data_IF_145963069279
#
_entry.id   IF_145963069279
#
_cell.length_a   1.000
_cell.length_b   1.000
_cell.length_c   1.000
_cell.angle_alpha   90.00
_cell.angle_beta   90.00
_cell.angle_gamma   90.00
#
_symmetry.space_group_name_H-M   'P 1'
#
loop_
_entity.id
_entity.type
_entity.pdbx_description
1 polymer ?
#
# COMPACT_ATOMS: atom_id res chain seq x y z
N UNK A 1 -15.03 9.69 -0.34
CA UNK A 1 -13.80 9.80 -0.63
C UNK A 1 -12.23 8.87 -0.65
N UNK A 2 -12.48 8.52 0.80
CA UNK A 2 -11.42 7.06 0.90
C UNK A 2 -11.33 6.22 -0.02
N UNK A 3 -12.65 5.56 -0.53
CA UNK A 3 -12.85 4.54 -1.60
C UNK A 3 -12.50 5.02 -2.83
N UNK A 4 -12.45 6.11 -3.29
CA UNK A 4 -12.75 6.96 -4.75
C UNK A 4 -11.17 7.48 -4.66
N UNK A 5 -10.04 7.16 -3.56
CA UNK A 5 -8.66 7.16 -4.00
C UNK A 5 -7.73 6.28 -3.68
N UNK A 6 -8.33 4.93 -2.57
CA UNK A 6 -8.13 3.65 -3.12
C UNK A 6 -8.48 2.85 -4.25
N UNK A 7 -9.18 3.35 -4.82
CA UNK A 7 -9.52 2.78 -6.50
C UNK A 7 -8.81 3.65 -7.46
N UNK A 8 -8.42 4.51 -7.32
CA UNK A 8 -7.36 4.79 -8.24
C UNK A 8 -6.17 4.19 -7.95
N UNK A 9 -5.40 4.42 -6.77
CA UNK A 9 -4.39 3.79 -6.04
C UNK A 9 -3.81 2.14 -6.84
N UNK A 10 -5.30 1.91 -6.67
CA UNK A 10 -5.13 0.11 -6.79
C UNK A 10 -5.54 -0.54 -8.15
N UNK A 11 -5.96 0.68 -8.73
CA UNK A 11 -6.53 -0.15 -10.67
C UNK A 11 -5.83 0.06 -11.00
N UNK A 12 -4.23 -0.19 -11.08
CA UNK A 12 -3.13 0.30 -12.13
C UNK A 12 -1.89 -0.52 -11.11
N UNK A 13 -1.79 -1.98 -11.00
CA UNK A 13 -0.94 -2.59 -10.14
C UNK A 13 -0.45 -3.66 -11.18
N UNK A 14 -0.43 -3.31 -12.67
CA UNK A 14 -0.05 -4.31 -13.51
C UNK A 14 1.14 -3.78 -14.91
N UNK A 15 1.54 -2.58 -14.40
CA UNK A 15 2.83 -1.61 -15.25
C UNK A 15 3.85 -1.70 -14.45
N UNK A 16 5.16 -2.21 -15.37
CA UNK A 16 6.44 -2.53 -14.98
C UNK A 16 6.85 -0.89 -14.05
N UNK A 17 7.93 -0.96 -13.05
CA UNK A 17 8.50 0.24 -12.75
C UNK A 17 8.97 1.28 -14.04
N UNK A 18 8.67 2.12 -14.81
CA UNK A 18 9.86 2.45 -15.53
C UNK A 18 9.93 3.67 -14.65
N UNK A 19 11.39 3.31 -14.56
CA UNK A 19 12.42 4.10 -13.83
C UNK A 19 12.56 5.44 -14.77
N UNK A 20 11.36 6.38 -14.64
CA UNK A 20 11.86 7.81 -15.08
C UNK A 20 12.49 8.39 -13.57
N UNK A 21 13.59 8.63 -13.80
CA UNK A 21 14.99 9.30 -12.91
C UNK A 21 14.09 10.78 -12.79
N UNK A 22 13.31 11.14 -12.19
CA UNK A 22 12.48 12.03 -11.61
C UNK A 22 13.49 13.06 -10.66
N UNK A 23 14.20 13.70 -11.42
CA UNK A 23 14.82 14.76 -10.40
C UNK A 23 13.94 15.77 -9.58
N UNK A 24 15.05 15.35 -8.03
CA UNK A 24 14.02 16.15 -6.98
C UNK A 24 13.83 17.82 -7.19
N UNK A 25 13.22 18.33 -6.72
CA UNK A 25 13.07 19.51 -7.58
C UNK A 25 14.19 20.93 -6.77
N UNK A 26 14.66 20.09 -5.66
CA UNK A 26 15.45 20.95 -4.89
C UNK A 26 16.85 20.29 -4.92
N UNK A 27 17.77 20.95 -4.59
CA UNK A 27 19.59 20.44 -5.01
C UNK A 27 19.39 19.76 -3.34
N UNK A 28 19.44 18.42 -2.61
CA UNK A 28 19.95 17.91 -1.50
C UNK A 28 20.98 18.47 -0.59
N UNK A 29 22.05 19.41 -1.22
CA UNK A 29 23.07 19.34 -0.15
C UNK A 29 22.36 21.61 -0.02
N UNK A 30 21.43 22.11 -0.04
CA UNK A 30 20.94 23.33 0.47
C UNK A 30 20.12 23.32 1.66
N UNK A 31 20.24 23.80 2.35
CA UNK A 31 19.44 24.09 4.08
C UNK A 31 17.95 23.35 3.46
N UNK A 32 17.50 22.73 4.47
CA UNK A 32 15.95 22.29 4.78
C UNK A 32 14.89 23.87 4.59
N UNK A 33 15.27 25.18 4.78
CA UNK A 33 14.58 25.93 4.47
C UNK A 33 14.39 26.69 2.93
N UNK A 34 15.48 26.66 2.60
CA UNK A 34 15.65 26.70 0.98
C UNK A 34 14.49 25.80 -0.03
N UNK A 35 15.26 24.40 0.51
CA UNK A 35 14.71 23.22 -0.02
C UNK A 35 12.93 23.61 0.01
N UNK A 36 12.82 23.42 1.18
CA UNK A 36 11.39 23.79 1.53
C UNK A 36 10.97 25.14 0.38
N UNK A 37 10.96 25.81 0.99
CA UNK A 37 10.67 26.90 0.41
C UNK A 37 10.90 27.00 -1.69
N UNK A 38 11.60 26.61 -2.36
CA UNK A 38 11.67 26.41 -3.36
C UNK A 38 10.89 25.49 -3.85
N UNK A 39 10.52 24.49 -3.42
CA UNK A 39 9.46 22.74 -3.51
C UNK A 39 8.11 23.84 -3.28
N UNK A 40 7.70 24.76 -2.51
CA UNK A 40 6.85 25.42 -1.85
C UNK A 40 6.39 26.02 -2.92
N UNK A 41 7.22 26.78 -3.82
CA UNK A 41 7.27 27.96 -4.53
C UNK A 41 6.86 26.77 -5.97
N UNK A 42 6.86 25.64 -6.28
CA UNK A 42 7.03 24.89 -7.48
C UNK A 42 5.74 24.27 -7.85
N UNK A 43 4.89 24.11 -6.33
CA UNK A 43 3.93 23.93 -5.55
C UNK A 43 3.06 24.79 -6.07
N UNK A 44 2.86 25.56 -5.52
CA UNK A 44 1.88 27.06 -5.71
C UNK A 44 1.90 27.11 -7.22
N UNK A 45 3.35 27.13 -7.86
CA UNK A 45 2.89 27.33 -9.32
C UNK A 45 2.18 26.23 -10.02
N UNK A 46 2.66 25.02 -10.09
CA UNK A 46 1.94 24.12 -10.49
C UNK A 46 0.35 24.24 -10.53
N UNK A 47 -0.11 24.94 -9.24
CA UNK A 47 -1.89 25.31 -8.80
C UNK A 47 -2.29 26.34 -10.00
N UNK A 48 -1.70 26.81 -10.03
CA UNK A 48 -2.08 27.92 -10.59
C UNK A 48 -2.02 27.59 -12.40
N UNK A 49 -1.17 26.91 -12.68
CA UNK A 49 -1.19 26.17 -13.93
C UNK A 49 -1.93 25.25 -14.29
N UNK A 50 -2.49 25.14 -12.82
CA UNK A 50 -3.92 23.53 -13.40
C UNK A 50 -2.85 22.31 -13.69
N UNK A 51 -1.68 22.10 -13.57
CA UNK A 51 -0.95 20.40 -13.69
C UNK A 51 -0.92 19.64 -12.36
N UNK A 52 -2.18 19.38 -12.53
CA UNK A 52 -2.63 18.09 -11.35
C UNK A 52 -1.13 17.35 -10.57
N UNK A 53 -0.95 16.34 -11.85
CA UNK A 53 0.27 15.85 -11.96
C UNK A 53 1.67 16.30 -10.96
N UNK A 54 1.86 17.27 -11.51
CA UNK A 54 3.00 18.09 -10.54
C UNK A 54 2.70 18.60 -9.27
N UNK A 55 1.41 19.18 -9.07
CA UNK A 55 0.77 19.74 -8.02
C UNK A 55 1.10 18.43 -6.76
N UNK A 56 0.58 17.33 -7.36
CA UNK A 56 0.75 16.10 -6.27
C UNK A 56 2.62 15.69 -6.24
N UNK A 57 3.33 15.93 -7.37
CA UNK A 57 4.82 15.49 -7.39
C UNK A 57 5.47 16.74 -6.17
N UNK A 58 5.53 17.95 -6.38
CA UNK A 58 5.71 19.01 -5.63
C UNK A 58 5.24 18.62 -4.07
N UNK A 59 3.99 17.96 -3.89
CA UNK A 59 3.33 17.81 -2.71
C UNK A 59 4.30 16.79 -2.13
N UNK A 60 4.03 15.53 -2.61
CA UNK A 60 5.37 14.58 -2.23
C UNK A 60 6.46 14.46 -1.40
N UNK A 61 7.18 15.72 -2.99
CA UNK A 61 8.88 16.08 -2.30
C UNK A 61 8.58 16.86 -1.16
N UNK A 62 7.92 17.87 -1.15
CA UNK A 62 7.85 18.84 0.03
C UNK A 62 6.78 18.15 1.39
N UNK A 63 6.50 16.85 1.68
CA UNK A 63 6.27 16.15 2.33
C UNK A 63 7.38 15.27 3.26
N UNK A 64 8.07 14.80 1.82
CA UNK A 64 9.40 14.14 2.41
C UNK A 64 10.49 14.87 3.40
N UNK A 65 10.57 16.33 2.76
CA UNK A 65 11.69 17.25 3.42
C UNK A 65 10.81 17.03 4.93
N UNK A 66 9.59 17.61 4.64
CA UNK A 66 8.76 18.11 6.37
C UNK A 66 9.01 16.27 7.07
N UNK A 67 8.78 15.79 6.48
CA UNK A 67 9.55 14.07 7.58
C UNK A 67 10.58 14.05 7.63
N UNK A 68 11.54 14.17 6.79
CA UNK A 68 13.03 14.05 6.89
C UNK A 68 13.47 15.00 7.73
N UNK A 69 13.13 16.53 7.92
CA UNK A 69 13.84 17.21 8.93
C UNK A 69 13.40 17.00 10.48
N UNK A 70 14.49 17.40 11.08
CA UNK A 70 15.01 17.36 12.59
C UNK A 70 13.61 18.60 13.37
N UNK A 71 13.59 17.77 14.27
CA UNK A 71 12.30 18.54 15.18
C UNK A 71 12.79 20.17 15.07
N UNK A 72 13.45 20.58 15.35
CA UNK A 72 14.58 21.91 15.40
C UNK A 72 13.77 22.50 14.32
N UNK A 73 14.09 22.18 12.93
CA UNK A 73 14.21 22.94 11.94
C UNK A 73 12.79 22.84 11.44
N UNK A 74 11.85 21.69 11.73
CA UNK A 74 10.46 21.60 11.33
C UNK A 74 9.08 22.64 11.61
N UNK A 75 9.59 23.17 12.66
CA UNK A 75 8.69 24.43 13.16
C UNK A 75 9.31 25.29 12.37
N UNK A 76 10.33 25.56 11.70
CA UNK A 76 10.68 26.82 10.77
C UNK A 76 10.40 26.78 9.47
N UNK A 77 9.97 25.38 8.82
CA UNK A 77 9.79 25.14 7.92
C UNK A 77 8.59 24.99 7.43
N UNK A 78 7.85 24.64 8.50
CA UNK A 78 6.44 24.26 8.51
C UNK A 78 5.71 26.06 8.45
N UNK A 79 5.92 26.49 9.54
CA UNK A 79 6.03 28.46 9.30
C UNK A 79 5.73 28.54 7.71
N UNK A 80 6.71 28.48 7.22
CA UNK A 80 6.98 29.07 5.74
C UNK A 80 5.40 28.76 4.81
N UNK A 81 4.80 27.66 5.35
CA UNK A 81 3.54 27.10 4.73
C UNK A 81 2.48 27.43 5.13
N UNK A 82 1.07 27.01 4.24
CA UNK A 82 -0.19 27.36 4.77
C UNK A 82 -0.78 25.61 5.02
N UNK A 83 -1.40 25.85 6.28
CA UNK A 83 -1.79 24.95 6.85
C UNK A 83 -2.40 23.64 5.63
N UNK A 84 -3.48 24.05 4.52
CA UNK A 84 -3.11 23.27 3.66
C UNK A 84 -2.40 22.72 3.03
N UNK A 85 -1.07 23.36 2.41
CA UNK A 85 -0.01 22.55 2.14
C UNK A 85 0.84 21.72 3.31
N UNK A 86 1.23 21.79 3.98
CA UNK A 86 1.68 21.11 5.41
C UNK A 86 0.81 20.14 5.25
N UNK A 87 -0.15 20.31 6.04
CA UNK A 87 -1.04 18.59 5.21
C UNK A 87 -1.26 17.91 4.43
N UNK A 88 -1.66 18.45 3.42
CA UNK A 88 -1.17 17.85 2.18
C UNK A 88 -0.41 17.16 1.71
N UNK A 89 0.96 18.19 2.10
CA UNK A 89 1.82 17.19 1.39
C UNK A 89 2.40 15.88 2.13
N UNK A 90 1.84 16.06 3.71
CA UNK A 90 2.51 15.45 4.67
C UNK A 90 1.90 13.89 3.91
N UNK A 91 -0.24 13.69 4.21
CA UNK A 91 -0.75 12.91 3.63
C UNK A 91 0.15 12.39 2.29
N UNK A 92 0.12 13.29 1.14
CA UNK A 92 1.22 13.00 0.14
C UNK A 92 2.02 12.06 -0.60
N UNK A 93 2.75 12.48 0.79
CA UNK A 93 4.44 11.74 1.07
C UNK A 93 4.43 10.40 1.31
N UNK A 94 3.23 10.26 2.25
CA UNK A 94 2.85 9.01 3.09
C UNK A 94 1.74 8.20 2.63
N UNK A 95 1.43 8.26 1.67
CA UNK A 95 0.16 7.35 0.45
C UNK A 95 1.33 7.42 -0.31
N UNK A 96 2.25 8.23 -1.06
CA UNK A 96 2.99 7.47 -2.16
C UNK A 96 3.94 6.51 -1.58
N UNK A 97 5.03 7.14 -0.42
CA UNK A 97 6.21 6.79 0.16
C UNK A 97 6.65 5.23 -0.58
N UNK A 98 5.52 4.57 -0.30
CA UNK A 98 6.03 2.76 -0.68
C UNK A 98 5.50 2.86 -2.14
N UNK A 99 5.06 3.40 -3.10
CA UNK A 99 5.35 3.15 -5.00
C UNK A 99 5.80 4.42 -5.37
N UNK A 100 6.44 5.32 -4.45
CA UNK A 100 6.90 6.73 -4.82
C UNK A 100 6.11 7.29 -6.23
N UNK A 101 6.87 8.14 -6.65
CA UNK A 101 6.04 8.91 -7.63
C UNK A 101 5.77 8.77 -8.66
N UNK A 102 6.15 7.39 -9.46
CA UNK A 102 5.48 6.49 -10.20
C UNK A 102 4.40 6.41 -10.18
N UNK A 103 3.33 6.00 -9.16
CA UNK A 103 1.84 5.61 -8.88
C UNK A 103 1.37 7.41 -9.01
N UNK A 104 1.99 8.37 -9.06
CA UNK A 104 1.43 9.80 -9.14
C UNK A 104 1.33 9.61 -10.55
N UNK A 105 1.76 9.16 -11.38
CA UNK A 105 1.84 9.80 -12.87
C UNK A 105 0.59 8.48 -13.23
N UNK A 106 0.27 7.69 -12.79
CA UNK A 106 -0.71 6.59 -12.65
C UNK A 106 -2.46 7.57 -12.56
N UNK A 107 -2.00 7.96 -11.86
CA UNK A 107 -3.51 8.65 -11.10
C UNK A 107 -4.06 9.53 -12.16
N UNK A 108 -5.40 9.29 -12.34
CA UNK A 108 -6.55 9.72 -13.24
C UNK A 108 -7.08 11.28 -12.65
N UNK A 109 -7.42 11.18 -11.30
CA UNK A 109 -8.59 12.12 -10.83
C UNK A 109 -8.30 12.41 -9.47
N UNK A 110 -6.88 12.06 -8.95
CA UNK A 110 -6.63 12.49 -7.70
C UNK A 110 -6.05 14.37 -7.47
N UNK A 111 -6.38 14.43 -6.82
CA UNK A 111 -6.00 15.87 -7.07
C UNK A 111 -5.05 16.18 -5.27
N UNK A 112 -4.73 17.33 -5.08
CA UNK A 112 -4.12 17.55 -4.01
C UNK A 112 -5.06 18.02 -2.81
N UNK A 113 -6.01 18.31 -3.30
CA UNK A 113 -7.49 18.62 -2.53
C UNK A 113 -8.01 18.13 -1.74
N UNK A 114 -8.31 16.39 -2.86
CA UNK A 114 -8.49 15.15 -2.44
C UNK A 114 -7.76 14.81 -1.27
N UNK A 115 -6.40 14.78 -1.26
CA UNK A 115 -5.41 14.21 -0.25
C UNK A 115 -5.65 15.25 0.78
N UNK A 116 -5.30 16.47 0.90
CA UNK A 116 -6.04 17.37 2.33
C UNK A 116 -7.29 16.99 3.10
N UNK A 117 -7.99 16.56 2.24
CA UNK A 117 -9.57 16.38 2.44
C UNK A 117 -9.68 14.67 3.36
N UNK A 118 -8.41 14.35 3.49
CA UNK A 118 -8.42 12.93 3.84
C UNK A 118 -8.82 12.85 5.23
N UNK A 119 -9.61 12.03 5.83
CA UNK A 119 -9.72 12.48 7.27
C UNK A 119 -8.36 11.35 7.69
N UNK A 120 -7.86 11.49 8.99
CA UNK A 120 -6.85 10.96 9.91
C UNK A 120 -6.72 9.26 9.52
N UNK A 121 -8.37 9.05 10.11
CA UNK A 121 -8.36 7.46 10.19
C UNK A 121 -8.02 7.09 8.70
N UNK A 122 -8.65 7.36 7.47
CA UNK A 122 -8.61 7.06 6.28
C UNK A 122 -7.06 6.38 6.00
N UNK A 123 -6.30 8.36 6.30
CA UNK A 123 -4.87 7.79 5.64
C UNK A 123 -4.08 7.32 6.47
N UNK A 124 -4.47 6.53 8.08
CA UNK A 124 -3.84 5.29 9.32
C UNK A 124 -4.22 4.07 8.27
N UNK A 125 -5.37 4.10 7.58
CA UNK A 125 -5.49 2.62 6.53
C UNK A 125 -4.98 2.22 5.26
N UNK A 126 -4.52 3.63 4.92
CA UNK A 126 -3.45 3.11 3.52
C UNK A 126 -2.18 3.31 4.19
N UNK A 127 -1.83 3.62 5.09
CA UNK A 127 -0.46 3.34 5.75
C UNK A 127 -0.01 1.43 6.09
N UNK A 128 -1.56 1.66 6.79
CA UNK A 128 -1.33 -0.04 7.32
C UNK A 128 -1.35 -0.52 6.31
N UNK A 129 -2.65 -0.87 5.04
CA UNK A 129 -2.46 -1.21 3.98
C UNK A 129 -1.37 -2.01 3.45
N UNK A 130 -0.45 -0.46 3.11
CA UNK A 130 0.88 -0.61 2.77
C UNK A 130 2.03 -1.76 3.44
N UNK A 131 1.79 -1.54 4.95
CA UNK A 131 2.66 -2.30 6.31
C UNK A 131 2.86 -3.92 5.72
N UNK A 132 1.03 -4.58 5.57
CA UNK A 132 0.70 -5.40 5.56
C UNK A 132 0.78 -6.09 4.36
N UNK A 133 1.53 -5.54 3.17
CA UNK A 133 1.72 -6.09 1.44
C UNK A 133 0.18 -6.62 1.22
N UNK A 134 -0.99 -5.72 1.18
CA UNK A 134 -1.64 -5.51 0.56
C UNK A 134 -3.03 -6.85 0.83
N UNK A 135 -2.98 -7.99 1.81
CA UNK A 135 -3.80 -8.80 1.76
C UNK A 135 -5.23 -8.01 2.59
N UNK A 136 -5.88 -7.70 1.68
CA UNK A 136 -7.44 -7.81 2.13
C UNK A 136 -8.20 -9.47 2.14
N UNK A 137 -8.17 -9.80 3.71
CA UNK A 137 -8.97 -10.93 3.78
C UNK A 137 -10.65 -10.81 3.04
N UNK A 138 -10.61 -11.51 1.99
CA UNK A 138 -12.05 -11.77 1.34
C UNK A 138 -12.18 -12.44 1.55
N UNK A 139 -13.46 -13.03 2.07
CA UNK A 139 -13.79 -14.31 3.07
C UNK A 139 -14.15 -15.49 2.13
N UNK A 140 -14.09 -16.55 3.07
CA UNK A 140 -14.88 -17.57 2.65
C UNK A 140 -15.25 -18.25 3.32
N UNK A 141 -16.15 -18.30 4.19
CA UNK A 141 -16.95 -19.00 4.84
C UNK A 141 -18.24 -19.61 3.86
N UNK A 142 -18.26 -20.11 3.07
CA UNK A 142 -19.21 -20.84 2.10
C UNK A 142 -19.98 -21.92 3.65
N UNK A 143 -21.25 -21.63 3.47
CA UNK A 143 -21.95 -22.01 4.50
C UNK A 143 -21.77 -23.61 4.69
N UNK A 144 -22.43 -24.29 6.07
CA UNK A 144 -22.58 -25.43 5.98
C UNK A 144 -24.12 -26.24 4.82
N UNK A 145 -24.06 -27.01 4.00
CA UNK A 145 -25.10 -27.86 3.76
C UNK A 145 -24.58 -29.16 3.78
N UNK A 146 -24.44 -30.21 4.76
CA UNK A 146 -24.89 -31.14 5.40
C UNK A 146 -26.24 -31.54 4.90
N UNK A 147 -26.28 -32.53 4.12
CA UNK A 147 -27.25 -33.43 4.18
C UNK A 147 -26.94 -34.12 2.34
N UNK A 148 -27.27 -35.53 2.26
CA UNK A 148 -27.25 -36.50 1.29
C UNK A 148 -27.60 -37.86 1.86
N UNK A 149 -27.63 -38.71 2.12
CA UNK A 149 -27.48 -39.87 2.41
C UNK A 149 -27.97 -40.59 1.21
N UNK A 150 -27.33 -41.61 0.30
CA UNK A 150 -27.79 -42.70 -0.14
C UNK A 150 -26.70 -43.72 -0.31
N UNK A 151 -27.46 -45.19 0.44
CA UNK A 151 -26.49 -46.40 0.10
C UNK A 151 -26.40 -46.72 -1.97
N UNK A 152 -26.05 -47.69 -2.03
CA UNK A 152 -26.24 -48.42 -3.12
C UNK A 152 -24.83 -49.71 -2.92
N UNK A 153 -25.02 -51.25 -2.95
CA UNK A 153 -24.32 -52.20 -2.34
C UNK A 153 -24.10 -52.81 -3.54
N UNK A 154 -22.50 -53.60 -3.86
CA UNK A 154 -22.00 -54.37 -4.73
C UNK A 154 -21.07 -55.82 -3.91
N UNK A 155 -21.57 -56.65 -4.32
CA UNK A 155 -20.86 -57.66 -3.08
C UNK A 155 -19.83 -58.09 -4.70
N UNK A 156 -18.69 -58.83 -4.58
CA UNK A 156 -18.40 -59.92 -4.99
C UNK A 156 -17.13 -60.10 -3.95
N UNK A 157 -17.09 -61.23 -3.46
CA UNK A 157 -17.17 -62.80 -3.10
C UNK A 157 -15.21 -63.37 -3.73
N UNK A 158 -15.01 -63.97 -2.53
CA UNK A 158 -14.47 -65.06 -2.92
C UNK A 158 -12.55 -65.00 -3.39
N UNK A 159 -11.69 -65.42 -2.35
CA UNK A 159 -10.35 -66.58 -2.85
C UNK A 159 -9.38 -66.25 -1.98
N UNK A 160 -9.04 -67.15 -1.36
CA UNK A 160 -7.36 -67.27 -0.90
C UNK A 160 -7.49 -67.71 0.50
N UNK A 161 -7.81 -69.51 0.95
CA UNK A 161 -7.76 -69.94 2.16
C UNK A 161 -5.98 -70.48 2.34
N UNK A 162 -6.02 -70.68 4.22
CA UNK A 162 -4.52 -71.68 4.33
C UNK A 162 -3.47 -71.05 4.21
N UNK A 163 -2.54 -71.21 4.89
CA UNK A 163 -1.76 -72.24 5.98
C UNK A 163 -1.67 -71.14 7.32
N UNK A 164 -1.70 -71.95 8.32
CA UNK A 164 -1.27 -72.42 9.95
C UNK A 164 -0.24 -73.20 9.92
N UNK A 165 1.27 -73.17 10.69
CA UNK A 165 2.14 -73.62 11.26
C UNK A 165 3.13 -72.57 11.98
N UNK A 166 3.87 -72.51 12.97
CA UNK A 166 3.61 -73.75 13.76
C UNK A 166 4.86 -72.41 15.19
N UNK A 167 4.97 -73.50 16.34
CA UNK A 167 5.57 -72.86 17.46
C UNK A 167 6.93 -72.96 17.60
N UNK A 168 7.78 -72.29 18.23
CA UNK A 168 9.36 -72.73 18.95
C UNK A 168 9.99 -71.45 18.52
N UNK A 169 10.53 -70.52 18.99
CA UNK A 169 11.98 -70.91 20.24
C UNK A 169 12.13 -69.56 21.12
N UNK A 170 12.62 -70.39 22.57
CA UNK A 170 12.29 -69.77 23.62
C UNK A 170 14.02 -70.01 23.64
N UNK A 171 15.08 -68.69 24.27
CA UNK A 171 16.01 -69.23 24.86
C UNK A 171 17.45 -67.93 24.02
N UNK A 172 17.46 -67.40 25.47
CA UNK A 172 19.15 -67.42 25.83
C UNK A 172 20.25 -66.43 24.90
N UNK A 173 20.76 -65.69 25.26
CA UNK A 173 21.96 -64.93 26.25
C UNK A 173 21.66 -63.37 27.12
#
# INVERSE_FOLDING_TARGET
>A
MYEKIMNELLGHNNSSPMSDTITAPHDPLQDYQTQTAITHQFLRQSKRMGNRKAQLWYAYYLGEILENIPPEQRTICTKQLSLYFATAAIHAYYIFRTWGTFQINQTIKLTLSMIYKLKVEYYQKIVKFQETGGQTDQGGQTDQVDQTDQETGGQTDQGGQTDQVDQTDQGDI
#
